data_IF_530231101983
#
_entry.id   IF_530231101983
#
_cell.length_a   1.000
_cell.length_b   1.000
_cell.length_c   1.000
_cell.angle_alpha   90.00
_cell.angle_beta   90.00
_cell.angle_gamma   90.00
#
_symmetry.space_group_name_H-M   'P 1'
#
loop_
_entity.id
_entity.type
_entity.pdbx_description
1 polymer ?
#
# COMPACT_ATOMS: atom_id res chain seq x y z
N UNK A 1 1.28 -20.14 -3.26
CA UNK A 1 0.91 -18.90 -2.94
C UNK A 1 1.90 -18.60 -1.77
N UNK A 2 1.29 -18.03 -0.59
CA UNK A 2 1.85 -18.03 0.38
C UNK A 2 3.12 -18.75 0.86
N UNK A 3 3.10 -20.03 0.49
CA UNK A 3 4.19 -20.87 0.83
C UNK A 3 5.46 -20.11 0.49
N UNK A 4 5.38 -19.80 -1.18
CA UNK A 4 6.30 -19.66 -2.40
C UNK A 4 6.63 -17.85 -1.59
N UNK A 5 5.90 -17.14 -1.58
CA UNK A 5 6.00 -15.64 -0.74
C UNK A 5 7.11 -15.71 0.28
N UNK A 6 6.50 -16.64 1.44
CA UNK A 6 7.61 -17.15 2.62
C UNK A 6 8.65 -17.22 2.31
N UNK A 7 8.84 -18.05 1.44
CA UNK A 7 10.42 -19.04 0.99
C UNK A 7 10.99 -17.40 -0.07
N UNK A 8 10.33 -16.76 -0.69
CA UNK A 8 11.00 -16.01 -1.45
C UNK A 8 11.35 -14.89 -0.65
N UNK A 9 10.69 -14.33 0.40
CA UNK A 9 11.05 -13.35 1.43
C UNK A 9 12.71 -14.18 2.11
N UNK A 10 12.03 -15.40 2.79
CA UNK A 10 13.25 -15.69 3.38
C UNK A 10 14.72 -15.89 2.53
N UNK A 11 14.63 -16.27 1.02
CA UNK A 11 15.65 -16.61 0.59
C UNK A 11 16.31 -15.25 0.30
N UNK A 12 15.60 -13.66 -0.26
CA UNK A 12 16.36 -12.76 -0.36
C UNK A 12 16.90 -12.41 0.72
N UNK A 13 16.58 -12.53 2.48
CA UNK A 13 17.60 -12.11 3.19
C UNK A 13 18.67 -13.24 3.10
N UNK A 14 18.14 -13.94 3.11
CA UNK A 14 19.63 -15.26 3.30
C UNK A 14 20.72 -15.25 1.75
N UNK A 15 20.31 -14.44 0.70
CA UNK A 15 20.97 -14.65 -0.31
C UNK A 15 22.39 -13.17 0.41
N UNK A 16 21.35 -12.03 0.40
CA UNK A 16 21.71 -10.62 0.95
C UNK A 16 22.86 -11.17 1.99
N UNK A 17 22.51 -11.78 3.23
CA UNK A 17 23.39 -12.34 4.63
C UNK A 17 24.52 -12.66 4.04
N UNK A 18 24.31 -13.87 2.73
CA UNK A 18 25.40 -14.39 2.38
C UNK A 18 26.33 -13.67 1.29
N UNK A 19 26.30 -12.90 0.87
CA UNK A 19 26.56 -11.82 0.21
C UNK A 19 27.62 -10.75 0.85
N UNK A 20 26.80 -10.27 2.22
CA UNK A 20 27.83 -9.28 2.63
C UNK A 20 28.50 -10.31 3.57
N UNK A 21 28.49 -11.28 4.05
CA UNK A 21 29.26 -12.22 5.24
C UNK A 21 28.85 -12.05 7.06
N UNK A 22 26.98 -11.13 6.76
CA UNK A 22 26.87 -10.78 7.63
C UNK A 22 26.61 -11.78 9.02
N UNK A 23 26.33 -11.59 10.00
CA UNK A 23 26.82 -12.65 11.24
C UNK A 23 26.34 -12.54 12.00
N UNK A 24 24.67 -11.64 11.87
CA UNK A 24 23.37 -11.65 12.44
C UNK A 24 22.46 -12.92 11.94
N UNK A 25 21.19 -12.92 12.55
CA UNK A 25 20.16 -14.12 11.73
C UNK A 25 18.88 -13.12 11.09
N UNK A 26 17.84 -13.46 10.84
CA UNK A 26 16.76 -13.13 9.55
C UNK A 26 15.85 -13.68 10.52
N UNK A 27 14.42 -13.04 10.90
CA UNK A 27 13.17 -13.13 10.90
C UNK A 27 11.94 -12.07 10.16
N UNK A 28 11.11 -12.77 9.57
CA UNK A 28 9.74 -12.05 9.39
C UNK A 28 9.02 -12.15 10.63
N UNK A 29 8.76 -11.16 11.07
CA UNK A 29 7.21 -11.20 11.86
C UNK A 29 5.77 -10.73 11.34
N UNK A 30 4.98 -11.68 11.11
CA UNK A 30 3.83 -11.38 10.34
C UNK A 30 2.68 -10.64 10.88
N UNK A 31 2.55 -9.52 10.88
CA UNK A 31 1.57 -8.26 11.79
C UNK A 31 -0.19 -9.00 11.09
N UNK A 32 -0.65 -9.85 12.15
CA UNK A 32 -1.88 -10.31 11.88
C UNK A 32 -3.02 -9.35 11.17
N UNK A 33 -3.08 -8.03 12.10
CA UNK A 33 -3.94 -7.47 11.50
C UNK A 33 -4.24 -6.89 10.12
N UNK A 34 -3.24 -7.65 9.17
CA UNK A 34 -3.11 -7.11 7.72
C UNK A 34 -4.19 -8.31 7.13
N UNK A 35 -3.93 -9.36 7.70
CA UNK A 35 -5.28 -10.40 7.06
C UNK A 35 -5.48 -11.58 8.44
N UNK A 36 -6.45 -11.34 9.38
CA UNK A 36 -6.46 -11.82 10.43
C UNK A 36 -7.47 -13.22 10.04
N UNK A 37 -7.65 -13.79 8.93
CA UNK A 37 -8.23 -15.25 8.82
C UNK A 37 -7.54 -16.13 9.40
N UNK A 38 -8.31 -17.09 9.72
CA UNK A 38 -7.47 -18.12 10.67
C UNK A 38 -6.23 -18.85 9.67
N UNK A 39 -7.54 -19.50 8.57
CA UNK A 39 -6.13 -20.12 7.50
C UNK A 39 -5.03 -19.18 6.91
N UNK A 40 -5.38 -18.56 7.03
CA UNK A 40 -4.30 -17.36 6.36
C UNK A 40 -2.81 -17.64 7.48
N UNK A 41 -3.28 -17.38 8.77
CA UNK A 41 -2.24 -17.11 9.94
C UNK A 41 -1.77 -18.47 10.00
N UNK A 42 -2.55 -19.55 10.00
CA UNK A 42 -2.26 -21.30 10.49
C UNK A 42 -1.00 -21.16 9.13
N UNK A 43 -1.27 -20.91 8.09
CA UNK A 43 -0.33 -21.37 6.66
C UNK A 43 0.92 -20.16 6.62
N UNK A 44 1.06 -19.26 7.39
CA UNK A 44 2.11 -18.59 7.42
C UNK A 44 2.91 -18.90 8.64
N UNK A 45 2.49 -19.57 9.52
CA UNK A 45 3.23 -20.22 10.83
C UNK A 45 3.48 -21.55 10.48
N UNK A 46 2.98 -22.15 9.48
CA UNK A 46 3.34 -23.95 9.20
C UNK A 46 4.38 -23.72 8.23
N UNK A 47 4.09 -22.54 7.20
CA UNK A 47 5.62 -22.43 6.40
C UNK A 47 6.58 -21.47 6.92
N UNK A 48 6.50 -20.53 7.58
CA UNK A 48 7.34 -19.87 8.13
C UNK A 48 8.06 -20.56 9.18
N UNK A 49 7.82 -21.75 9.93
CA UNK A 49 8.11 -22.54 10.57
C UNK A 49 9.65 -22.81 10.63
N UNK A 50 9.95 -23.16 9.31
CA UNK A 50 11.56 -23.62 8.91
C UNK A 50 12.60 -22.53 8.62
N UNK A 51 12.19 -20.93 9.04
CA UNK A 51 12.62 -20.13 8.98
C UNK A 51 12.72 -19.22 9.98
N UNK A 52 11.98 -19.66 11.05
CA UNK A 52 12.07 -18.99 12.35
C UNK A 52 11.42 -17.34 12.37
N UNK A 53 10.30 -17.87 11.39
CA UNK A 53 9.01 -16.35 11.52
C UNK A 53 8.33 -16.80 12.71
N UNK A 54 8.08 -15.32 13.06
CA UNK A 54 7.12 -15.12 13.95
C UNK A 54 5.87 -14.30 13.51
N UNK A 55 4.74 -13.98 14.63
CA UNK A 55 4.02 -13.02 14.55
C UNK A 55 3.58 -11.87 15.37
N UNK A 56 3.32 -10.78 14.54
CA UNK A 56 2.98 -9.32 15.46
C UNK A 56 1.35 -8.93 15.74
N UNK A 57 1.08 -8.88 16.90
CA UNK A 57 0.29 -8.47 17.84
C UNK A 57 0.08 -6.69 18.02
N UNK A 58 -0.89 -6.16 17.65
CA UNK A 58 -0.61 -4.71 17.76
C UNK A 58 -2.27 -4.37 18.85
N UNK A 59 -3.73 -5.71 19.65
CA UNK A 59 -3.98 -5.43 20.48
C UNK A 59 -4.39 -6.50 21.35
N UNK A 60 -5.17 -6.51 22.09
CA UNK A 60 -5.34 -7.53 23.33
C UNK A 60 -5.94 -9.12 22.58
N UNK A 61 -6.64 -8.86 22.10
CA UNK A 61 -7.12 -10.11 21.43
C UNK A 61 -6.15 -10.62 20.25
N UNK A 62 -5.16 -10.11 19.50
CA UNK A 62 -4.02 -10.08 18.42
C UNK A 62 -3.49 -11.21 19.24
N UNK A 63 -2.71 -10.65 20.43
CA UNK A 63 -2.56 -11.05 21.42
C UNK A 63 -2.37 -12.42 22.10
N UNK A 64 -3.66 -12.65 22.27
CA UNK A 64 -4.44 -14.07 22.36
C UNK A 64 -4.19 -15.46 21.61
N UNK A 65 -4.73 -14.27 20.23
CA UNK A 65 -4.91 -15.12 19.32
C UNK A 65 -3.52 -15.98 19.08
N UNK A 66 -2.32 -14.55 18.57
CA UNK A 66 -1.16 -15.34 18.26
C UNK A 66 -0.20 -16.47 19.51
N UNK A 67 -0.52 -16.12 20.59
CA UNK A 67 -0.16 -17.12 21.92
C UNK A 67 -0.59 -18.38 21.82
N UNK A 68 -2.11 -18.35 21.32
CA UNK A 68 -2.54 -20.01 21.00
C UNK A 68 -1.68 -20.36 20.02
N UNK A 69 -1.79 -19.60 18.81
CA UNK A 69 -1.37 -20.12 17.83
C UNK A 69 0.66 -20.61 17.34
N UNK A 70 1.48 -19.99 17.87
CA UNK A 70 2.71 -19.94 17.71
C UNK A 70 3.13 -20.99 18.86
N UNK A 71 4.11 -21.55 18.04
CA UNK A 71 5.06 -22.68 19.36
C UNK A 71 5.96 -21.22 19.71
N UNK A 72 6.83 -22.11 21.08
CA UNK A 72 7.21 -21.43 22.08
C UNK A 72 8.38 -20.62 21.28
N UNK A 73 9.33 -21.26 20.93
CA UNK A 73 10.62 -20.36 20.19
C UNK A 73 10.58 -19.11 19.02
N UNK A 74 9.11 -19.24 18.44
CA UNK A 74 8.39 -18.49 17.59
C UNK A 74 8.34 -17.10 18.25
N UNK A 75 9.35 -15.68 17.33
CA UNK A 75 8.99 -14.30 17.80
C UNK A 75 7.76 -13.93 17.35
N UNK A 76 7.31 -13.41 18.70
CA UNK A 76 6.01 -12.72 19.11
C UNK A 76 6.53 -11.05 19.44
N UNK A 77 6.00 -10.20 18.66
CA UNK A 77 6.00 -8.92 18.77
C UNK A 77 5.23 -8.17 19.39
N UNK A 78 5.17 -7.18 20.35
CA UNK A 78 3.82 -6.42 20.21
C UNK A 78 3.75 -5.31 20.07
N UNK A 79 3.54 -4.66 19.12
CA UNK A 79 3.58 -3.23 18.89
C UNK A 79 2.05 -2.50 19.49
N UNK A 80 1.88 -1.31 19.03
CA UNK A 80 0.30 -0.19 19.09
C UNK A 80 0.53 0.15 20.51
N UNK A 81 -0.72 0.93 21.29
CA UNK A 81 -1.04 1.17 22.26
C UNK A 81 -1.10 -0.28 23.31
N UNK A 82 -0.86 0.14 24.55
CA UNK A 82 -0.81 -0.97 25.53
C UNK A 82 -1.60 -0.70 26.47
N UNK A 83 -2.28 -1.28 27.29
CA UNK A 83 -2.54 -0.88 28.69
C UNK A 83 -2.14 -2.09 29.57
N UNK A 84 -2.34 -1.43 31.00
CA UNK A 84 -2.14 -2.12 32.15
C UNK A 84 -2.09 -4.05 31.69
N UNK A 85 -3.42 -3.90 31.44
CA UNK A 85 -4.13 -5.64 30.94
C UNK A 85 -3.27 -6.28 29.74
N UNK A 86 -2.89 -5.86 28.65
CA UNK A 86 -2.01 -6.06 27.75
C UNK A 86 -0.48 -6.42 27.77
N UNK A 87 0.02 -5.35 29.07
CA UNK A 87 1.30 -5.81 29.22
C UNK A 87 1.72 -6.93 30.25
N UNK A 88 0.31 -6.66 31.13
CA UNK A 88 0.33 -8.19 32.59
C UNK A 88 0.07 -9.79 31.21
N UNK A 89 -0.64 -9.57 30.21
CA UNK A 89 -1.13 -11.07 29.30
C UNK A 89 0.63 -11.00 28.65
N UNK A 90 1.35 -10.33 28.28
CA UNK A 90 2.66 -10.23 27.80
C UNK A 90 3.31 -10.75 28.69
N UNK A 91 3.90 -10.10 29.62
CA UNK A 91 4.26 -11.07 31.12
C UNK A 91 4.03 -11.92 31.54
N UNK A 92 3.27 -12.57 31.34
CA UNK A 92 2.21 -13.95 31.59
C UNK A 92 2.80 -15.17 30.29
N UNK A 93 2.35 -14.27 29.33
CA UNK A 93 3.13 -15.06 28.23
C UNK A 93 4.78 -15.38 28.33
N UNK A 94 5.25 -14.67 28.53
CA UNK A 94 7.05 -14.44 28.82
C UNK A 94 7.24 -15.39 29.99
N UNK A 95 6.57 -15.10 31.17
CA UNK A 95 6.32 -16.32 32.57
C UNK A 95 6.12 -18.00 31.69
N UNK A 96 5.40 -17.97 30.62
CA UNK A 96 5.18 -19.46 29.98
C UNK A 96 6.38 -19.97 29.35
N UNK A 97 7.30 -18.79 28.80
CA UNK A 97 8.69 -19.28 28.14
C UNK A 97 8.49 -19.22 26.22
N UNK A 98 7.24 -18.23 26.67
CA UNK A 98 7.12 -17.94 25.14
C UNK A 98 8.18 -16.11 25.07
N UNK A 99 8.60 -16.27 23.47
CA UNK A 99 9.41 -15.34 22.99
C UNK A 99 8.46 -13.85 22.66
N UNK A 100 7.75 -13.24 23.61
CA UNK A 100 7.34 -12.27 23.71
C UNK A 100 7.97 -10.88 24.02
N UNK A 101 8.19 -10.24 23.11
CA UNK A 101 8.56 -8.57 23.23
C UNK A 101 7.78 -7.57 23.40
N UNK A 102 7.37 -6.78 24.04
CA UNK A 102 6.86 -6.04 24.21
C UNK A 102 7.56 -4.27 23.80
N UNK A 103 6.81 -3.81 22.89
CA UNK A 103 7.60 -2.70 22.09
C UNK A 103 7.25 -1.77 22.87
N UNK A 104 8.09 -0.64 23.39
CA UNK A 104 7.36 0.45 24.43
C UNK A 104 7.34 1.66 22.86
N UNK A 105 5.64 2.14 23.02
CA UNK A 105 5.42 3.30 22.66
C UNK A 105 5.47 4.37 23.44
N UNK A 106 5.45 4.67 24.36
CA UNK A 106 5.15 5.47 25.55
C UNK A 106 6.05 5.98 26.36
N UNK A 107 6.81 6.69 26.92
CA UNK A 107 8.00 6.24 27.75
C UNK A 107 7.06 5.67 29.10
N UNK A 108 5.84 6.12 29.24
CA UNK A 108 4.85 5.48 30.65
C UNK A 108 4.78 4.27 30.88
N UNK A 109 4.96 3.53 29.60
CA UNK A 109 4.57 2.14 29.07
C UNK A 109 5.29 1.21 29.79
N UNK A 110 6.95 1.77 30.38
CA UNK A 110 8.19 1.22 31.17
C UNK A 110 8.01 0.67 32.60
N UNK A 111 7.52 1.56 33.45
CA UNK A 111 6.42 1.26 34.77
C UNK A 111 5.92 0.58 34.62
N UNK A 112 4.91 0.58 33.84
CA UNK A 112 3.50 -0.40 33.65
C UNK A 112 4.19 -2.11 33.62
N UNK A 113 5.25 -1.76 32.24
CA UNK A 113 6.02 -3.34 32.11
C UNK A 113 7.01 -3.56 33.42
N UNK A 114 7.51 -2.41 34.16
CA UNK A 114 8.14 -3.41 35.40
C UNK A 114 7.53 -3.55 36.78
N UNK A 115 6.14 -2.77 36.74
CA UNK A 115 6.06 -3.42 37.65
C UNK A 115 4.89 -4.67 37.57
N UNK A 116 4.33 -5.34 36.08
CA UNK A 116 4.01 -6.46 36.05
C UNK A 116 4.93 -7.58 36.09
N UNK A 117 6.52 -7.32 35.50
CA UNK A 117 7.19 -7.80 35.72
C UNK A 117 7.84 -8.47 36.87
N UNK A 118 7.71 -7.19 38.12
CA UNK A 118 7.88 -7.61 39.02
C UNK A 118 7.07 -8.59 40.26
N UNK A 119 5.83 -8.20 39.98
CA UNK A 119 4.26 -8.94 40.01
C UNK A 119 4.91 -10.27 40.31
N UNK A 120 5.15 -10.96 38.79
CA UNK A 120 4.99 -11.98 38.19
C UNK A 120 6.31 -12.71 38.43
N UNK A 121 7.36 -11.69 39.09
CA UNK A 121 8.77 -12.69 38.67
C UNK A 121 9.68 -12.91 37.54
N UNK A 122 9.21 -12.11 36.63
CA UNK A 122 9.84 -12.76 35.83
C UNK A 122 10.80 -11.49 35.06
N UNK A 123 11.92 -11.58 34.62
CA UNK A 123 12.91 -10.88 33.75
C UNK A 123 12.44 -10.06 32.46
N UNK A 124 12.00 -9.24 31.99
CA UNK A 124 10.98 -8.91 30.87
C UNK A 124 11.91 -8.93 29.84
N UNK A 125 11.94 -9.36 28.73
CA UNK A 125 12.57 -8.83 27.45
C UNK A 125 11.48 -7.39 26.67
N UNK A 126 11.86 -6.11 26.87
CA UNK A 126 11.46 -5.39 26.43
C UNK A 126 12.11 -4.95 25.34
N UNK A 127 10.86 -4.24 23.82
CA UNK A 127 11.30 -2.96 22.96
C UNK A 127 11.51 -1.77 23.01
N UNK A 128 11.87 -1.18 22.32
CA UNK A 128 11.63 0.23 22.17
C UNK A 128 11.66 0.85 20.82
N UNK A 129 10.07 1.51 20.55
CA UNK A 129 10.30 1.98 18.80
C UNK A 129 11.02 3.50 19.36
N UNK A 130 11.61 4.14 18.07
CA UNK A 130 12.24 5.25 17.75
C UNK A 130 11.29 5.67 16.85
N UNK A 131 11.51 6.93 17.16
CA UNK A 131 11.13 8.03 16.54
C UNK A 131 12.37 9.09 15.67
N UNK A 132 12.17 8.59 13.98
CA UNK A 132 13.45 9.17 13.52
C UNK A 132 12.71 10.33 12.62
N UNK A 133 13.79 10.77 12.14
CA UNK A 133 13.88 12.31 11.52
C UNK A 133 13.44 12.08 10.18
N UNK A 134 13.91 10.63 9.57
CA UNK A 134 13.25 10.20 7.97
C UNK A 134 11.99 10.17 7.96
N UNK A 135 11.13 10.24 6.93
CA UNK A 135 9.51 9.85 6.53
C UNK A 135 10.16 9.32 5.20
N UNK A 136 8.99 8.49 5.43
CA UNK A 136 8.23 7.42 4.29
C UNK A 136 8.12 8.59 3.47
N UNK A 137 7.45 7.44 2.04
CA UNK A 137 6.90 8.10 1.20
C UNK A 137 5.38 7.38 0.90
N UNK A 138 4.25 8.07 0.05
CA UNK A 138 2.94 7.60 -0.03
C UNK A 138 2.09 8.01 0.66
N UNK A 139 0.99 7.44 0.98
CA UNK A 139 -0.44 7.50 1.80
C UNK A 139 -0.03 7.60 3.12
N UNK A 140 0.87 6.98 3.69
CA UNK A 140 1.03 6.41 4.98
C UNK A 140 2.36 7.51 5.99
N UNK A 141 2.61 8.58 5.00
CA UNK A 141 3.39 9.74 5.09
C UNK A 141 3.60 10.22 6.60
N UNK A 142 2.87 9.86 7.02
CA UNK A 142 2.32 11.02 8.56
C UNK A 142 2.31 9.86 9.65
N UNK A 143 2.75 8.35 9.36
CA UNK A 143 3.10 7.42 10.38
C UNK A 143 4.28 7.57 10.85
N UNK A 144 5.32 8.08 10.21
CA UNK A 144 6.70 8.43 10.68
C UNK A 144 6.77 10.14 10.83
N UNK A 145 8.49 9.85 12.05
CA UNK A 145 8.49 11.05 11.49
C UNK A 145 8.51 11.86 13.31
N UNK A 146 8.96 13.02 13.63
CA UNK A 146 8.80 13.49 15.15
C UNK A 146 6.87 13.53 15.37
N UNK A 147 6.22 13.70 14.63
CA UNK A 147 4.89 13.98 14.84
C UNK A 147 4.19 12.74 15.16
N UNK A 148 4.82 11.42 14.77
CA UNK A 148 4.01 10.39 14.52
C UNK A 148 3.43 9.94 16.13
N UNK A 149 2.46 9.39 16.23
CA UNK A 149 1.59 9.11 17.33
C UNK A 149 1.96 8.11 18.35
N UNK A 150 2.79 7.29 17.99
CA UNK A 150 3.92 6.07 18.35
C UNK A 150 5.35 5.96 18.37
N UNK A 151 6.12 5.87 19.24
CA UNK A 151 7.75 5.84 19.47
C UNK A 151 8.33 7.20 20.56
N UNK A 152 9.57 6.85 20.82
CA UNK A 152 9.96 7.74 21.66
C UNK A 152 10.91 7.99 20.91
N UNK A 153 11.28 9.31 21.47
CA UNK A 153 12.22 10.42 21.22
C UNK A 153 14.32 10.02 21.38
N UNK A 154 14.81 9.43 20.60
CA UNK A 154 16.32 9.46 21.63
C UNK A 154 16.53 9.56 22.48
N UNK A 155 15.89 10.71 23.12
CA UNK A 155 16.05 11.41 25.04
C UNK A 155 15.42 10.64 25.94
N UNK A 156 14.00 9.95 25.48
CA UNK A 156 13.67 9.20 26.32
C UNK A 156 13.74 7.65 26.08
N UNK A 157 14.64 7.32 24.61
CA UNK A 157 14.95 5.81 24.81
C UNK A 157 16.39 5.76 25.95
N UNK A 158 16.93 7.02 25.50
CA UNK A 158 18.12 7.15 27.01
C UNK A 158 17.87 6.91 28.33
N UNK A 159 16.73 7.78 28.21
CA UNK A 159 15.69 7.80 30.39
C UNK A 159 15.42 6.40 30.37
N UNK A 160 14.83 5.83 29.18
CA UNK A 160 14.47 4.09 29.54
C UNK A 160 15.62 3.51 29.91
N UNK A 161 16.18 3.63 28.84
CA UNK A 161 18.07 2.96 29.39
C UNK A 161 18.77 2.92 30.73
N UNK A 162 18.63 4.90 31.15
CA UNK A 162 19.26 5.08 32.26
C UNK A 162 18.13 4.09 33.36
N UNK A 163 17.08 4.13 33.30
CA UNK A 163 16.16 3.65 34.24
C UNK A 163 16.43 2.37 34.59
N UNK A 164 16.68 1.13 33.29
CA UNK A 164 16.90 -0.44 33.55
C UNK A 164 17.99 -0.06 33.72
N UNK A 165 19.02 0.36 33.85
CA UNK A 165 20.42 0.12 34.75
C UNK A 165 20.50 1.01 35.79
N UNK A 166 19.75 1.58 36.20
CA UNK A 166 19.43 1.81 37.85
C UNK A 166 18.86 1.13 38.77
N UNK A 167 18.43 -0.24 37.73
CA UNK A 167 17.83 -1.39 38.17
C UNK A 167 18.29 -2.54 37.77
N UNK A 168 19.85 -2.75 37.24
CA UNK A 168 20.50 -3.48 37.25
C UNK A 168 19.59 -4.52 36.10
N UNK A 169 19.07 -3.67 34.82
CA UNK A 169 18.01 -4.64 33.93
C UNK A 169 18.11 -4.17 32.53
N UNK A 170 19.42 -3.45 32.23
CA UNK A 170 19.87 -2.98 31.31
C UNK A 170 19.80 -4.06 30.20
N UNK A 171 20.12 -5.15 30.46
CA UNK A 171 20.14 -6.30 29.92
C UNK A 171 18.82 -7.22 29.33
N UNK A 172 17.84 -5.97 29.68
CA UNK A 172 16.18 -6.55 29.35
C UNK A 172 15.67 -5.70 28.33
N UNK A 173 16.62 -4.38 28.07
CA UNK A 173 15.96 -3.81 26.58
C UNK A 173 16.84 -4.62 25.59
N UNK A 174 15.74 -5.46 24.95
CA UNK A 174 16.68 -6.29 24.08
C UNK A 174 15.94 -6.44 22.49
N UNK A 175 15.40 -5.33 22.24
CA UNK A 175 14.42 -4.84 20.64
C UNK A 175 14.34 -3.28 20.62
N UNK A 176 15.67 -2.84 19.31
CA UNK A 176 15.34 -1.62 19.18
C UNK A 176 14.42 -1.89 17.42
N UNK A 177 13.08 -0.97 17.69
CA UNK A 177 12.10 -0.99 17.01
C UNK A 177 11.63 0.80 15.74
N UNK A 178 11.75 0.61 14.50
CA UNK A 178 11.18 1.68 14.05
C UNK A 178 10.28 1.17 12.81
N UNK A 179 9.69 2.65 12.47
CA UNK A 179 8.45 1.67 11.50
C UNK A 179 8.19 3.04 10.33
N UNK A 180 8.46 3.08 9.11
CA UNK A 180 7.99 4.26 8.05
C UNK A 180 6.55 4.56 7.66
N UNK A 181 6.13 3.80 7.70
CA UNK A 181 4.74 3.27 7.11
C UNK A 181 4.22 2.28 6.16
N UNK A 182 3.43 2.06 5.30
CA UNK A 182 2.73 1.05 4.69
C UNK A 182 2.99 1.43 3.48
N UNK A 183 3.08 0.39 2.36
CA UNK A 183 3.73 0.81 1.39
C UNK A 183 4.89 1.95 0.59
N UNK A 184 5.88 1.15 1.23
CA UNK A 184 7.24 2.19 0.42
C UNK A 184 7.34 2.43 -0.36
N UNK A 185 7.27 3.32 -1.52
CA UNK A 185 7.37 3.47 -2.92
C UNK A 185 8.91 3.60 -3.05
N UNK A 186 9.89 4.36 -2.73
CA UNK A 186 10.85 4.20 -3.09
C UNK A 186 12.39 3.99 -1.87
N UNK A 187 13.01 3.06 -2.72
CA UNK A 187 13.69 2.49 -1.63
C UNK A 187 14.99 3.69 -0.57
N UNK A 188 15.02 5.04 -1.19
CA UNK A 188 15.71 5.99 -0.78
C UNK A 188 15.58 6.31 0.86
N UNK A 189 14.08 6.18 0.67
CA UNK A 189 13.05 6.09 2.26
C UNK A 189 14.00 5.16 2.83
N UNK A 190 14.06 3.94 2.53
CA UNK A 190 14.10 3.04 3.48
C UNK A 190 15.71 2.94 3.60
N UNK A 191 16.30 3.53 2.79
CA UNK A 191 17.98 3.56 3.05
C UNK A 191 18.38 4.36 4.22
N UNK A 192 17.67 5.53 4.19
CA UNK A 192 17.94 6.56 5.15
C UNK A 192 17.55 6.24 6.67
N UNK A 193 16.44 5.51 6.85
CA UNK A 193 15.73 5.33 7.77
C UNK A 193 16.84 4.05 8.64
N UNK A 194 17.50 2.98 7.88
CA UNK A 194 18.03 2.15 8.54
C UNK A 194 19.48 2.84 8.48
N UNK A 195 20.41 4.18 7.99
CA UNK A 195 21.13 4.75 8.47
C UNK A 195 20.79 5.50 9.63
N UNK A 196 20.08 5.83 9.98
CA UNK A 196 19.34 6.89 10.96
C UNK A 196 19.13 5.35 12.39
N UNK A 197 18.66 4.65 12.06
CA UNK A 197 18.12 3.64 12.94
C UNK A 197 19.68 2.77 13.62
N UNK A 198 20.32 2.41 12.70
CA UNK A 198 21.16 1.18 12.90
C UNK A 198 22.21 2.02 13.70
N UNK A 199 22.75 3.85 13.55
CA UNK A 199 23.53 4.46 14.63
C UNK A 199 22.49 4.99 15.77
N UNK A 200 21.40 4.76 16.02
CA UNK A 200 20.50 4.70 17.46
C UNK A 200 20.85 3.26 17.87
N UNK A 201 21.12 2.05 17.32
CA UNK A 201 21.10 0.61 17.69
C UNK A 201 22.40 0.84 18.11
N UNK A 202 23.64 0.80 17.65
CA UNK A 202 25.07 0.62 17.80
C UNK A 202 25.70 1.26 19.35
N UNK A 203 24.66 2.88 19.32
CA UNK A 203 25.29 3.90 20.09
C UNK A 203 24.59 3.50 21.55
N UNK A 204 23.38 2.77 21.37
CA UNK A 204 22.25 2.52 22.92
C UNK A 204 23.12 0.79 23.03
N UNK A 205 23.93 -0.22 22.39
CA UNK A 205 24.86 -1.51 22.54
C UNK A 205 25.94 -0.72 23.11
N UNK A 206 26.79 0.54 22.41
CA UNK A 206 27.96 0.86 23.43
C UNK A 206 28.00 1.28 24.67
N UNK A 207 26.70 2.25 24.89
CA UNK A 207 26.09 2.36 26.05
C UNK A 207 25.56 1.56 27.40
N UNK A 208 25.60 0.49 26.93
CA UNK A 208 25.24 -0.63 27.64
C UNK A 208 24.16 -1.01 27.54
N UNK A 209 23.02 -1.38 26.41
CA UNK A 209 21.93 -2.07 26.16
C UNK A 209 21.75 -3.13 26.27
N UNK A 210 21.63 -4.32 26.37
CA UNK A 210 21.40 -5.60 25.87
C UNK A 210 20.92 -6.10 24.63
N UNK A 211 21.22 -5.03 23.71
CA UNK A 211 19.76 -5.17 22.32
C UNK A 211 20.32 -6.13 21.98
N UNK A 212 19.62 -7.62 20.91
CA UNK A 212 20.08 -8.45 20.59
C UNK A 212 19.34 -8.19 18.71
N UNK A 213 18.44 -7.34 18.90
CA UNK A 213 17.36 -7.76 17.57
C UNK A 213 17.15 -5.92 17.48
N UNK A 214 17.09 -5.24 16.17
CA UNK A 214 17.13 -4.64 15.07
C UNK A 214 15.91 -4.75 14.15
N UNK A 215 14.62 -4.63 14.59
CA UNK A 215 13.14 -4.84 14.10
C UNK A 215 13.04 -3.20 12.96
N UNK A 216 13.35 -3.78 11.58
CA UNK A 216 12.90 -2.17 10.82
C UNK A 216 11.78 -2.01 10.05
N UNK A 217 10.87 -2.55 11.02
CA UNK A 217 8.92 -2.16 10.87
C UNK A 217 8.89 -3.21 9.65
N UNK A 218 7.49 -3.23 9.38
CA UNK A 218 7.08 -3.16 7.66
C UNK A 218 7.07 -2.01 6.83
N UNK A 219 6.68 -2.28 5.60
CA UNK A 219 7.06 -0.83 5.01
C UNK A 219 7.32 -1.51 3.57
N UNK A 220 7.97 -3.16 2.96
CA UNK A 220 8.16 -3.43 1.50
C UNK A 220 6.67 -3.37 1.02
N UNK A 221 7.01 -2.53 0.12
CA UNK A 221 5.60 -2.85 -0.77
C UNK A 221 5.89 -3.62 -1.94
N UNK A 222 4.29 -3.37 -2.95
CA UNK A 222 3.78 -4.19 -3.63
C UNK A 222 3.64 -3.24 -5.06
N UNK A 223 4.39 -3.86 -6.06
CA UNK A 223 3.72 -2.91 -7.56
C UNK A 223 2.75 -4.05 -7.92
N UNK A 224 1.75 -3.08 -7.54
CA UNK A 224 0.16 -3.76 -8.07
C UNK A 224 -0.28 -3.03 -9.58
N UNK A 225 0.87 -2.00 -9.83
CA UNK A 225 0.40 -1.71 -11.38
C UNK A 225 1.07 -2.19 -12.56
N UNK A 226 2.61 -2.97 -12.02
CA UNK A 226 3.61 -3.36 -13.24
C UNK A 226 4.08 -2.23 -13.65
N UNK A 227 4.32 -0.77 -13.19
CA UNK A 227 4.73 0.12 -13.59
C UNK A 227 6.46 0.41 -13.01
N UNK A 228 6.72 -0.24 -11.67
CA UNK A 228 8.47 -0.25 -11.19
C UNK A 228 8.63 1.20 -11.01
N UNK A 229 7.53 1.79 -11.08
CA UNK A 229 8.01 3.40 -10.37
C UNK A 229 7.83 4.04 -8.34
N UNK A 230 7.97 5.01 -8.36
CA UNK A 230 7.75 5.45 -7.15
C UNK A 230 5.98 6.11 -6.85
N UNK A 231 5.52 5.25 -7.76
CA UNK A 231 3.99 5.56 -8.02
C UNK A 231 3.42 4.93 -6.38
N UNK A 232 2.13 5.36 -5.87
CA UNK A 232 1.63 5.27 -4.97
C UNK A 232 0.90 3.67 -4.68
N UNK A 233 1.13 3.06 -5.97
CA UNK A 233 0.42 1.90 -6.38
C UNK A 233 1.37 1.00 -6.86
N UNK A 234 2.61 1.44 -6.65
CA UNK A 234 4.15 0.51 -7.75
C UNK A 234 5.65 1.00 -6.51
N UNK A 235 6.41 0.54 -6.90
CA UNK A 235 7.19 0.75 -5.88
C UNK A 235 8.91 0.52 -7.11
N UNK A 236 9.52 1.30 -6.72
CA UNK A 236 10.99 1.45 -7.62
C UNK A 236 12.19 0.21 -7.27
N UNK A 237 11.80 -0.64 -6.86
CA UNK A 237 12.46 -1.80 -6.35
C UNK A 237 12.27 -2.71 -5.90
N UNK A 238 13.29 -4.03 -6.34
CA UNK A 238 13.34 -5.17 -6.00
C UNK A 238 13.31 -5.60 -4.90
N UNK A 239 12.57 -6.78 -4.77
CA UNK A 239 12.78 -7.41 -3.02
C UNK A 239 14.25 -7.84 -2.67
N UNK A 240 14.84 -8.14 -3.82
CA UNK A 240 16.20 -8.50 -3.60
C UNK A 240 17.21 -7.31 -3.44
N UNK A 241 16.56 -6.17 -3.80
CA UNK A 241 17.35 -4.81 -3.60
C UNK A 241 16.88 -4.55 -2.42
N UNK A 242 16.14 -4.53 -1.67
CA UNK A 242 15.51 -4.34 -0.73
C UNK A 242 16.26 -4.80 0.38
N UNK A 243 16.23 -6.26 0.31
CA UNK A 243 16.84 -7.30 1.51
C UNK A 243 18.86 -6.45 1.19
N UNK A 244 18.78 -6.82 0.40
CA UNK A 244 20.17 -5.85 0.13
C UNK A 244 20.64 -4.78 0.66
N UNK A 245 19.84 -3.79 0.65
CA UNK A 245 20.21 -2.40 1.47
C UNK A 245 19.91 -2.89 2.82
N UNK A 246 18.88 -3.34 3.67
CA UNK A 246 18.78 -3.91 4.89
C UNK A 246 20.17 -4.31 5.80
N UNK A 247 20.59 -5.21 4.44
CA UNK A 247 21.90 -6.30 5.59
C UNK A 247 22.65 -5.41 5.06
N UNK A 248 23.38 -4.78 4.11
CA UNK A 248 23.93 -3.83 3.63
C UNK A 248 24.77 -2.36 5.02
N UNK A 249 23.42 -1.83 5.13
CA UNK A 249 23.18 -0.66 6.04
C UNK A 249 23.69 -0.89 7.18
N UNK A 250 23.34 -2.01 7.99
CA UNK A 250 23.14 -2.53 9.12
C UNK A 250 24.34 -3.35 9.42
N UNK A 251 24.95 -4.15 8.38
CA UNK A 251 26.16 -4.32 8.52
C UNK A 251 27.00 -2.80 8.52
N UNK A 252 27.82 -2.79 7.62
CA UNK A 252 28.18 -1.72 7.25
C UNK A 252 28.79 -0.49 8.61
N UNK A 253 27.44 -0.01 9.47
CA UNK A 253 26.58 0.87 10.45
C UNK A 253 27.46 0.06 11.82
N UNK A 254 27.31 -1.32 11.87
CA UNK A 254 28.22 -2.09 13.18
C UNK A 254 29.42 -2.13 13.09
N UNK A 255 29.94 -2.84 11.89
CA UNK A 255 31.67 -2.83 11.42
C UNK A 255 31.83 -1.86 12.09
N UNK A 256 31.53 -0.49 11.23
CA UNK A 256 32.27 0.57 11.45
C UNK A 256 31.87 1.18 13.36
N UNK A 257 31.13 0.62 13.81
CA UNK A 257 31.09 1.41 15.40
C UNK A 257 31.70 -0.03 16.21
N UNK A 258 32.02 -1.06 15.49
CA UNK A 258 32.71 -2.44 16.60
C UNK A 258 31.55 -2.88 16.85
N UNK A 259 30.37 -2.90 16.63
CA UNK A 259 29.29 -3.69 17.13
C UNK A 259 28.44 -4.88 16.84
N UNK A 260 28.60 -6.05 17.70
CA UNK A 260 27.67 -7.72 16.93
C UNK A 260 26.96 -6.85 15.93
N UNK A 261 26.81 -7.83 15.12
CA UNK A 261 25.48 -7.50 14.37
C UNK A 261 23.87 -8.03 14.81
N UNK A 262 22.68 -7.00 14.52
CA UNK A 262 21.71 -7.72 15.02
C UNK A 262 21.29 -8.82 14.41
N UNK A 263 19.95 -9.66 15.40
CA UNK A 263 19.47 -10.34 14.54
C UNK A 263 17.89 -9.68 14.05
N UNK A 264 17.96 -9.53 12.72
CA UNK A 264 16.96 -8.76 11.66
C UNK A 264 15.59 -8.87 11.52
N UNK A 265 14.68 -8.24 12.20
CA UNK A 265 13.37 -8.61 12.12
C UNK A 265 12.72 -7.64 10.85
N UNK A 266 11.85 -7.98 10.60
CA UNK A 266 10.83 -7.47 9.18
C UNK A 266 9.27 -7.71 9.42
N UNK A 267 8.64 -6.39 9.56
CA UNK A 267 7.07 -6.64 9.57
C UNK A 267 6.35 -6.80 8.51
N UNK A 268 6.90 -7.44 6.88
CA UNK A 268 6.37 -7.05 5.72
C UNK A 268 5.18 -7.80 5.68
N UNK A 269 3.77 -7.56 6.29
CA UNK A 269 2.74 -8.32 6.72
C UNK A 269 2.49 -8.15 4.85
N UNK A 270 2.22 -6.74 4.34
CA UNK A 270 1.68 -6.68 2.85
C UNK A 270 2.59 -7.32 1.92
N UNK A 271 3.65 -7.51 1.83
CA UNK A 271 4.58 -8.13 0.73
C UNK A 271 4.11 -10.01 1.19
N UNK A 272 3.46 -10.67 1.97
CA UNK A 272 3.26 -11.39 2.90
C UNK A 272 2.37 -12.49 1.57
N UNK A 273 1.02 -11.11 2.15
CA UNK A 273 -0.45 -11.47 1.68
C UNK A 273 -0.84 -11.09 0.93
N UNK A 274 -0.35 -10.19 0.34
CA UNK A 274 -0.73 -9.69 -1.36
C UNK A 274 -1.59 -10.16 -2.24
N UNK A 275 -0.67 -11.20 -2.46
CA UNK A 275 -1.24 -12.28 -3.92
C UNK A 275 -2.13 -13.35 -2.87
N UNK A 276 -2.54 -13.43 -1.83
CA UNK A 276 -3.03 -14.82 -1.44
C UNK A 276 -4.46 -15.08 -1.60
N UNK A 277 -4.86 -13.94 -2.58
CA UNK A 277 -6.18 -14.58 -3.24
C UNK A 277 -6.31 -13.90 -4.47
N UNK A 278 -7.43 -14.18 -5.75
CA UNK A 278 -8.01 -13.70 -6.53
C UNK A 278 -9.08 -13.36 -6.98
N UNK A 279 -9.97 -11.94 -6.80
CA UNK A 279 -10.99 -12.06 -7.27
C UNK A 279 -11.64 -12.36 -8.78
N UNK A 280 -12.45 -13.46 -9.19
CA UNK A 280 -12.86 -13.39 -10.42
C UNK A 280 -14.20 -13.34 -10.55
N UNK A 281 -14.62 -12.72 -11.43
CA UNK A 281 -15.87 -12.25 -11.82
C UNK A 281 -16.19 -12.14 -12.81
N UNK A 282 -17.28 -12.10 -13.74
CA UNK A 282 -17.89 -12.10 -14.81
C UNK A 282 -18.11 -10.43 -15.46
N UNK A 283 -18.25 -10.39 -16.57
CA UNK A 283 -18.77 -8.94 -17.63
C UNK A 283 -20.46 -9.16 -17.48
N UNK A 284 -21.25 -9.00 -16.72
CA UNK A 284 -22.93 -8.84 -17.54
C UNK A 284 -23.07 -8.49 -18.28
N UNK A 285 -22.93 -7.18 -18.54
CA UNK A 285 -23.03 -6.27 -19.58
C UNK A 285 -22.42 -5.00 -19.97
N UNK A 286 -22.35 -4.45 -21.19
CA UNK A 286 -21.62 -3.53 -21.80
C UNK A 286 -22.63 -1.96 -22.17
N UNK A 287 -21.98 -0.77 -21.43
CA UNK A 287 -22.54 0.42 -22.16
C UNK A 287 -21.24 0.98 -23.05
N UNK A 288 -21.93 1.26 -23.95
CA UNK A 288 -21.10 1.83 -24.80
C UNK A 288 -21.49 3.67 -25.59
N UNK A 289 -20.59 4.18 -25.89
CA UNK A 289 -21.14 5.66 -26.07
C UNK A 289 -21.33 5.71 -27.69
N UNK A 290 -22.31 4.85 -27.92
CA UNK A 290 -22.19 4.48 -29.31
C UNK A 290 -24.04 5.11 -30.03
N UNK A 291 -23.24 6.08 -30.94
CA UNK A 291 -24.92 6.28 -31.91
C UNK A 291 -25.85 5.59 -32.45
N UNK A 292 -27.34 5.31 -31.39
CA UNK A 292 -27.94 4.45 -31.95
C UNK A 292 -28.87 4.92 -32.97
N UNK A 293 -28.79 5.89 -33.41
CA UNK A 293 -29.54 7.01 -34.22
C UNK A 293 -28.83 7.36 -35.30
N UNK A 294 -29.37 7.55 -36.46
CA UNK A 294 -28.68 8.16 -37.86
C UNK A 294 -28.15 9.27 -37.52
N UNK A 295 -26.93 10.05 -38.27
CA UNK A 295 -26.97 11.32 -38.35
C UNK A 295 -27.14 11.82 -39.71
N UNK A 296 -28.08 12.66 -40.08
CA UNK A 296 -28.38 12.94 -41.30
C UNK A 296 -27.42 13.64 -41.71
N UNK A 297 -26.30 13.47 -43.18
CA UNK A 297 -25.74 13.82 -43.91
C UNK A 297 -24.87 15.04 -43.64
N UNK A 298 -26.19 16.09 -43.95
CA UNK A 298 -26.32 17.41 -44.21
C UNK A 298 -27.35 18.02 -42.84
N UNK A 299 -27.11 19.38 -42.04
CA UNK A 299 -27.71 19.52 -40.76
C UNK A 299 -29.66 20.07 -41.90
N UNK A 300 -30.36 19.71 -41.14
CA UNK A 300 -31.74 20.11 -41.50
C UNK A 300 -31.80 21.37 -41.63
N UNK A 301 -32.58 21.84 -42.66
CA UNK A 301 -32.45 23.50 -42.94
C UNK A 301 -33.26 24.64 -42.06
N UNK A 302 -34.18 23.46 -41.16
CA UNK A 302 -34.98 24.12 -40.13
C UNK A 302 -34.32 23.56 -38.80
N UNK A 303 -32.69 23.12 -38.59
CA UNK A 303 -32.04 23.37 -37.51
C UNK A 303 -31.46 24.31 -36.97
N UNK A 304 -31.61 24.52 -35.32
CA UNK A 304 -31.36 25.35 -34.62
C UNK A 304 -29.89 25.76 -34.33
N UNK A 305 -29.25 26.99 -34.19
CA UNK A 305 -28.01 27.22 -34.29
C UNK A 305 -26.60 26.30 -34.07
N UNK A 306 -27.04 26.14 -33.08
CA UNK A 306 -26.21 25.12 -32.24
C UNK A 306 -25.74 23.90 -32.87
N UNK A 307 -27.19 23.11 -33.70
CA UNK A 307 -26.80 22.17 -34.53
C UNK A 307 -26.25 22.40 -35.43
N UNK A 308 -26.20 23.71 -36.37
CA UNK A 308 -25.62 23.56 -37.14
C UNK A 308 -24.09 23.81 -37.27
N UNK A 309 -23.82 24.57 -36.10
CA UNK A 309 -22.46 24.78 -35.92
C UNK A 309 -21.81 23.58 -35.40
N UNK A 310 -22.47 22.11 -34.79
CA UNK A 310 -22.15 20.61 -34.44
C UNK A 310 -21.41 20.34 -35.68
N UNK A 311 -22.84 20.38 -36.77
CA UNK A 311 -22.53 19.86 -38.16
C UNK A 311 -21.39 20.80 -38.93
N UNK A 312 -20.84 22.32 -39.05
CA UNK A 312 -19.57 23.12 -39.18
C UNK A 312 -18.90 22.59 -38.63
N UNK A 313 -18.47 21.92 -37.25
CA UNK A 313 -17.34 21.86 -36.87
C UNK A 313 -16.80 20.44 -37.00
N UNK A 314 -17.98 19.27 -37.51
CA UNK A 314 -17.88 18.17 -38.11
C UNK A 314 -16.97 18.01 -39.05
N UNK A 315 -17.85 18.80 -40.23
CA UNK A 315 -17.01 18.91 -41.64
C UNK A 315 -16.20 19.76 -41.44
N UNK A 316 -15.47 20.45 -40.88
CA UNK A 316 -14.16 20.88 -40.75
C UNK A 316 -12.94 20.48 -39.96
N UNK A 317 -13.82 19.52 -39.41
CA UNK A 317 -12.41 18.95 -38.22
C UNK A 317 -11.49 18.22 -39.50
N UNK A 318 -10.27 18.43 -38.67
CA UNK A 318 -8.70 18.13 -39.35
C UNK A 318 -7.54 18.31 -38.40
N UNK A 319 -6.52 17.45 -38.73
CA UNK A 319 -5.33 17.25 -37.46
C UNK A 319 -4.85 18.52 -36.90
N UNK A 320 -4.81 19.46 -37.17
CA UNK A 320 -4.73 21.17 -36.92
C UNK A 320 -5.37 22.09 -36.33
N UNK A 321 -7.10 21.42 -35.86
CA UNK A 321 -7.72 22.15 -35.23
C UNK A 321 -8.63 21.67 -34.61
N UNK A 322 -7.94 20.24 -33.76
CA UNK A 322 -8.23 19.26 -32.88
C UNK A 322 -8.69 19.98 -31.48
N UNK A 323 -7.88 20.27 -30.92
CA UNK A 323 -8.24 21.10 -29.92
C UNK A 323 -9.62 22.57 -29.55
N UNK A 324 -9.41 22.76 -30.69
CA UNK A 324 -9.90 23.79 -31.03
C UNK A 324 -12.04 23.65 -31.22
N UNK A 325 -11.84 22.18 -32.43
CA UNK A 325 -13.13 21.86 -32.39
C UNK A 325 -13.54 20.65 -31.26
N UNK A 326 -12.79 20.37 -30.32
CA UNK A 326 -13.17 19.92 -29.51
C UNK A 326 -13.81 21.02 -28.40
N UNK A 327 -13.44 22.33 -28.10
CA UNK A 327 -13.74 23.69 -27.05
C UNK A 327 -15.20 23.63 -27.97
N UNK A 328 -15.14 24.27 -29.42
CA UNK A 328 -16.44 24.56 -29.95
C UNK A 328 -18.08 22.93 -29.74
N UNK A 329 -17.32 21.99 -29.98
CA UNK A 329 -17.92 20.47 -29.84
C UNK A 329 -18.81 20.84 -28.58
N UNK A 330 -17.92 21.23 -27.34
CA UNK A 330 -18.38 21.08 -26.01
C UNK A 330 -18.96 22.08 -25.74
N UNK A 331 -18.51 23.17 -26.42
CA UNK A 331 -19.50 24.50 -26.28
C UNK A 331 -20.84 25.02 -26.94
N UNK A 332 -21.32 24.52 -28.16
CA UNK A 332 -22.48 24.08 -29.20
C UNK A 332 -23.36 23.07 -28.14
N UNK A 333 -22.57 21.78 -27.35
CA UNK A 333 -23.53 20.86 -27.18
C UNK A 333 -23.86 21.65 -25.53
N UNK A 334 -23.59 22.30 -24.70
CA UNK A 334 -23.91 22.90 -23.89
C UNK A 334 -24.80 23.64 -24.05
N UNK A 335 -24.82 24.93 -24.95
CA UNK A 335 -25.62 25.51 -26.01
C UNK A 335 -26.82 25.17 -26.19
N UNK A 336 -26.96 23.73 -26.60
CA UNK A 336 -27.97 23.15 -27.18
C UNK A 336 -28.90 22.28 -25.87
N UNK A 337 -27.84 21.99 -24.69
CA UNK A 337 -28.90 21.59 -23.94
C UNK A 337 -29.86 22.64 -23.03
N UNK A 338 -29.10 23.64 -23.41
CA UNK A 338 -29.73 24.95 -22.01
C UNK A 338 -30.67 25.27 -22.84
N UNK A 339 -31.15 25.50 -24.48
CA UNK A 339 -32.02 25.73 -25.29
C UNK A 339 -33.30 24.29 -25.22
N UNK A 340 -32.93 23.41 -24.95
CA UNK A 340 -33.55 22.22 -24.66
C UNK A 340 -34.48 22.23 -23.03
N UNK A 341 -33.18 23.08 -21.99
CA UNK A 341 -33.94 22.80 -21.03
C UNK A 341 -35.03 24.15 -20.70
N UNK A 342 -34.46 25.59 -21.79
CA UNK A 342 -35.86 26.67 -21.77
C UNK A 342 -36.91 26.17 -22.67
N UNK A 343 -37.12 25.19 -23.37
CA UNK A 343 -38.06 24.28 -24.31
C UNK A 343 -38.29 25.62 -25.65
N UNK A 344 -36.63 25.25 -26.03
CA UNK A 344 -36.47 26.23 -27.44
C UNK A 344 -35.98 24.73 -28.26
N UNK A 345 -35.58 24.04 -27.94
CA UNK A 345 -35.13 22.74 -28.71
C UNK A 345 -36.19 21.33 -28.11
N UNK A 346 -36.35 20.60 -29.46
CA UNK A 346 -37.23 19.10 -29.40
C UNK A 346 -36.16 18.60 -28.81
N UNK A 347 -36.32 17.31 -28.33
CA UNK A 347 -36.52 15.91 -27.81
C UNK A 347 -35.33 15.26 -29.03
N UNK A 348 -35.95 15.43 -30.14
CA UNK A 348 -34.93 15.14 -31.33
C UNK A 348 -33.79 15.89 -31.51
N UNK A 349 -33.80 16.76 -31.75
CA UNK A 349 -32.95 18.04 -31.69
C UNK A 349 -31.67 18.02 -30.68
N UNK A 350 -32.09 17.63 -29.52
CA UNK A 350 -31.29 17.65 -28.25
C UNK A 350 -30.43 16.19 -28.58
N UNK A 351 -31.19 14.53 -28.90
CA UNK A 351 -30.51 13.65 -29.47
C UNK A 351 -29.79 14.28 -30.02
N UNK A 352 -29.76 14.27 -31.21
CA UNK A 352 -29.31 14.47 -32.59
C UNK A 352 -27.72 15.48 -32.14
N UNK A 353 -28.28 16.68 -31.27
CA UNK A 353 -26.72 18.05 -31.06
C UNK A 353 -25.83 16.74 -30.22
N UNK A 354 -26.49 15.79 -29.37
CA UNK A 354 -25.70 14.79 -28.25
C UNK A 354 -24.70 13.70 -29.35
N UNK A 355 -25.22 13.12 -30.73
CA UNK A 355 -25.01 12.42 -31.42
C UNK A 355 -23.65 13.07 -32.47
N UNK A 356 -24.29 14.48 -32.50
CA UNK A 356 -23.13 15.07 -33.20
C UNK A 356 -22.03 15.44 -32.48
N UNK A 357 -21.76 16.03 -31.08
CA UNK A 357 -20.69 16.13 -30.02
C UNK A 357 -20.22 14.52 -29.91
N UNK A 358 -20.71 13.27 -30.03
CA UNK A 358 -19.93 12.07 -29.99
C UNK A 358 -19.30 11.75 -30.94
N UNK A 359 -19.58 11.78 -32.12
CA UNK A 359 -19.41 11.62 -33.30
C UNK A 359 -17.81 12.27 -33.54
N UNK A 360 -17.99 13.95 -32.96
CA UNK A 360 -16.80 15.00 -33.05
C UNK A 360 -15.45 14.40 -32.48
N UNK A 361 -16.04 14.17 -30.77
CA UNK A 361 -14.93 13.26 -30.35
C UNK A 361 -14.31 12.22 -30.57
N UNK A 362 -15.45 10.95 -31.06
CA UNK A 362 -14.67 9.94 -31.85
C UNK A 362 -13.77 10.30 -32.89
N UNK A 363 -14.11 11.04 -33.64
CA UNK A 363 -12.57 11.59 -35.05
C UNK A 363 -11.68 12.06 -34.31
N UNK A 364 -12.05 13.07 -33.38
CA UNK A 364 -10.84 13.79 -32.55
C UNK A 364 -9.77 12.75 -31.59
N UNK A 365 -10.64 11.50 -31.25
CA UNK A 365 -9.52 10.41 -30.56
C UNK A 365 -8.89 9.75 -31.83
N UNK A 366 -9.37 9.43 -32.56
CA UNK A 366 -8.86 8.85 -33.67
C UNK A 366 -7.74 9.87 -34.47
N UNK A 367 -7.40 10.94 -34.50
CA UNK A 367 -6.80 11.86 -35.54
C UNK A 367 -5.16 12.15 -34.20
N UNK A 368 -5.92 12.13 -32.92
CA UNK A 368 -4.83 12.24 -31.64
C UNK A 368 -4.25 10.87 -31.76
N UNK A 369 -4.56 9.76 -31.61
CA UNK A 369 -3.89 8.42 -31.58
C UNK A 369 -2.85 8.54 -32.65
N UNK A 370 -2.79 9.21 -33.81
CA UNK A 370 -1.84 9.21 -34.72
C UNK A 370 -0.51 10.83 -34.80
N UNK A 371 -1.05 11.63 -33.43
CA UNK A 371 -0.10 12.56 -33.19
C UNK A 371 0.72 12.39 -32.55
N UNK A 372 1.89 12.85 -33.04
CA UNK A 372 2.98 12.51 -31.74
C UNK A 372 3.48 13.64 -30.72
N UNK A 373 2.91 14.56 -30.78
CA UNK A 373 2.33 15.40 -29.38
C UNK A 373 0.60 15.83 -29.58
N UNK A 374 0.14 15.24 -28.19
CA UNK A 374 -1.19 15.19 -27.64
C UNK A 374 -1.49 16.14 -26.57
N UNK A 375 -2.25 17.39 -26.97
CA UNK A 375 -2.58 18.16 -26.06
C UNK A 375 -3.04 17.81 -24.65
N UNK A 376 -2.74 18.07 -23.68
CA UNK A 376 -3.08 17.77 -21.96
C UNK A 376 -4.70 17.37 -21.69
N UNK A 377 -5.37 18.29 -22.52
CA UNK A 377 -6.61 18.26 -22.26
C UNK A 377 -7.57 17.37 -23.26
N UNK A 378 -6.82 16.93 -24.54
CA UNK A 378 -7.30 15.46 -25.37
C UNK A 378 -6.42 14.11 -24.87
N UNK A 379 -5.89 14.13 -23.62
CA UNK A 379 -5.55 12.90 -23.08
C UNK A 379 -6.47 11.81 -22.05
N UNK A 380 -7.66 12.93 -21.97
CA UNK A 380 -8.82 12.51 -20.93
C UNK A 380 -9.83 12.02 -21.64
N UNK A 381 -9.92 11.83 -23.73
CA UNK A 381 -10.75 11.59 -24.17
C UNK A 381 -10.80 9.92 -24.45
N UNK A 382 -9.83 9.47 -24.14
CA UNK A 382 -9.69 7.80 -23.66
C UNK A 382 -10.73 7.81 -22.51
N UNK A 383 -10.62 8.21 -21.83
CA UNK A 383 -11.53 8.09 -20.10
C UNK A 383 -12.98 8.35 -20.67
N UNK A 384 -13.06 9.77 -21.62
CA UNK A 384 -14.56 10.22 -21.40
C UNK A 384 -15.11 8.98 -22.82
N UNK A 385 -14.37 8.38 -23.79
CA UNK A 385 -14.77 7.90 -24.14
C UNK A 385 -14.85 6.09 -24.50
N UNK A 386 -13.95 5.84 -22.71
CA UNK A 386 -14.39 4.23 -22.37
C UNK A 386 -15.31 3.47 -22.16
N UNK A 387 -15.68 2.34 -22.64
CA UNK A 387 -17.05 1.48 -22.37
C UNK A 387 -16.77 1.47 -20.40
N UNK A 388 -18.36 0.90 -20.24
CA UNK A 388 -19.01 0.49 -19.15
C UNK A 388 -18.98 -0.79 -19.04
N UNK A 389 -18.05 -1.24 -18.09
CA UNK A 389 -18.59 -3.03 -17.83
C UNK A 389 -19.38 -3.77 -16.79
N UNK A 390 -20.35 -3.94 -16.98
CA UNK A 390 -20.79 -4.09 -15.42
C UNK A 390 -20.46 -5.55 -15.29
N UNK A 391 -19.71 -5.67 -14.03
CA UNK A 391 -19.48 -6.93 -13.70
C UNK A 391 -19.60 -7.57 -12.03
N UNK A 392 -19.90 -8.73 -12.23
CA UNK A 392 -20.97 -9.60 -11.12
C UNK A 392 -19.86 -9.86 -9.61
N UNK A 393 -19.59 -8.18 -9.08
CA UNK A 393 -19.16 -8.32 -7.84
C UNK A 393 -19.47 -6.82 -7.41
N UNK A 394 -19.51 -6.48 -5.89
CA UNK A 394 -19.67 -5.57 -5.54
C UNK A 394 -17.92 -4.87 -4.88
N UNK A 395 -17.69 -3.55 -5.17
CA UNK A 395 -16.35 -3.03 -5.29
C UNK A 395 -16.01 -2.84 -3.42
N UNK A 396 -17.05 -2.24 -2.66
CA UNK A 396 -16.99 -2.39 -0.91
C UNK A 396 -17.31 -3.51 -0.03
N UNK A 397 -17.22 -4.46 -1.26
CA UNK A 397 -17.12 -5.81 -0.40
C UNK A 397 -15.96 -6.57 -0.79
N UNK A 398 -15.50 -6.71 -2.04
CA UNK A 398 -14.94 -7.25 -2.80
C UNK A 398 -13.28 -6.79 -2.58
N UNK A 399 -13.05 -5.46 -2.94
CA UNK A 399 -12.61 -3.97 -3.51
C UNK A 399 -12.57 -2.86 -2.17
N UNK A 400 -12.47 -3.08 -1.23
CA UNK A 400 -12.60 -1.72 -0.36
C UNK A 400 -11.97 -0.67 -0.67
N UNK A 401 -10.65 -0.94 -0.62
CA UNK A 401 -9.34 -0.38 -0.89
C UNK A 401 -9.17 0.38 -2.10
N UNK A 402 -10.24 0.37 -3.33
CA UNK A 402 -9.99 0.78 -4.68
C UNK A 402 -10.94 1.58 -4.12
N UNK A 403 -12.42 1.85 -3.51
CA UNK A 403 -12.80 3.08 -3.53
C UNK A 403 -12.37 3.57 -1.71
N UNK A 404 -12.13 3.36 -0.99
CA UNK A 404 -11.50 3.74 0.06
C UNK A 404 -10.35 5.08 -0.35
N UNK A 405 -9.20 4.69 -0.68
CA UNK A 405 -8.38 4.72 -0.73
C UNK A 405 -7.68 5.07 -1.88
N UNK A 406 -8.23 4.86 -3.93
CA UNK A 406 -8.13 5.08 -4.53
C UNK A 406 -6.56 3.56 -4.86
N UNK A 407 -6.88 2.61 -4.18
CA UNK A 407 -5.80 1.64 -4.54
C UNK A 407 -6.11 1.08 -5.70
N UNK A 408 -5.19 0.72 -6.83
CA UNK A 408 -4.99 0.31 -8.07
C UNK A 408 -4.71 -1.17 -8.02
N UNK A 409 -5.52 -2.07 -8.08
CA UNK A 409 -5.23 -3.79 -8.58
C UNK A 409 -4.90 -3.98 -9.67
N UNK A 410 -3.89 -5.11 -10.12
CA UNK A 410 -3.57 -5.58 -11.53
C UNK A 410 -5.03 -6.43 -11.78
N UNK A 411 -5.28 -6.37 -12.97
CA UNK A 411 -6.78 -6.56 -13.76
C UNK A 411 -6.46 -7.25 -14.67
N UNK A 412 -6.62 -8.60 -15.34
CA UNK A 412 -6.13 -9.15 -16.39
C UNK A 412 -7.76 -9.85 -16.65
N UNK A 413 -7.72 -10.25 -18.46
CA UNK A 413 -8.72 -10.88 -18.49
C UNK A 413 -8.54 -12.69 -18.58
N UNK A 414 -9.01 -13.60 -17.86
CA UNK A 414 -8.84 -14.66 -18.53
C UNK A 414 -9.61 -15.80 -19.49
N UNK A 415 -9.75 -14.84 -20.31
CA UNK A 415 -10.52 -15.46 -22.11
C UNK A 415 -9.61 -14.66 -23.13
N UNK A 416 -9.87 -15.22 -24.24
CA UNK A 416 -9.04 -14.62 -25.35
C UNK A 416 -8.13 -14.22 -25.08
N UNK A 417 -7.23 -14.61 -24.36
CA UNK A 417 -5.36 -14.13 -24.05
C UNK A 417 -4.68 -13.74 -25.49
N UNK A 418 -4.92 -14.98 -26.58
CA UNK A 418 -4.66 -14.74 -27.59
C UNK A 418 -4.52 -13.63 -28.71
N UNK A 419 -5.48 -12.28 -28.23
CA UNK A 419 -6.74 -11.57 -28.91
C UNK A 419 -6.05 -10.21 -28.27
N UNK A 420 -5.47 -9.26 -28.73
CA UNK A 420 -5.17 -7.88 -28.53
C UNK A 420 -6.00 -7.20 -28.09
N UNK A 421 -6.07 -6.55 -26.73
CA UNK A 421 -7.23 -5.64 -26.54
C UNK A 421 -7.22 -4.61 -27.05
N UNK A 422 -9.05 -3.94 -27.66
CA UNK A 422 -8.70 -3.01 -28.95
C UNK A 422 -9.30 -1.73 -28.14
N UNK A 423 -10.11 -1.43 -26.82
CA UNK A 423 -11.00 -0.96 -26.17
C UNK A 423 -10.49 -0.88 -24.80
N UNK A 424 -10.99 0.72 -24.04
CA UNK A 424 -10.50 0.62 -22.84
C UNK A 424 -11.98 0.62 -22.40
N UNK A 425 -11.98 0.18 -21.21
CA UNK A 425 -13.46 0.35 -19.93
C UNK A 425 -13.12 0.81 -18.42
N UNK A 426 -13.91 1.12 -17.95
CA UNK A 426 -14.24 0.89 -16.37
C UNK A 426 -14.80 -0.23 -16.01
N UNK A 427 -14.31 -1.07 -15.00
CA UNK A 427 -15.32 -1.79 -14.57
C UNK A 427 -16.54 -1.39 -13.46
N UNK A 428 -17.58 -1.25 -13.59
CA UNK A 428 -18.68 -1.25 -12.51
C UNK A 428 -18.84 -2.36 -12.27
N UNK A 429 -19.71 -2.24 -10.56
CA UNK A 429 -19.66 -3.65 -10.17
C UNK A 429 -21.39 -3.27 -10.10
N UNK A 430 -21.99 -4.65 -9.91
CA UNK A 430 -23.51 -4.68 -9.50
C UNK A 430 -24.64 -3.33 -8.53
N UNK A 431 -23.49 -3.27 -7.64
CA UNK A 431 -24.44 -2.10 -6.81
C UNK A 431 -25.14 -0.95 -7.43
N UNK A 432 -26.26 -0.20 -6.58
CA UNK A 432 -26.88 0.93 -7.21
C UNK A 432 -25.89 2.37 -6.87
N UNK A 433 -24.95 2.30 -5.92
CA UNK A 433 -23.92 3.32 -6.26
C UNK A 433 -23.32 3.66 -7.13
N UNK A 434 -23.45 5.26 -7.85
CA UNK A 434 -22.59 5.50 -8.74
C UNK A 434 -20.37 5.20 -8.01
N UNK A 435 -20.46 5.07 -6.96
CA UNK A 435 -18.80 4.69 -6.47
C UNK A 435 -18.55 3.72 -6.97
N UNK A 436 -19.41 2.96 -7.55
CA UNK A 436 -19.20 1.12 -7.69
C UNK A 436 -18.37 1.01 -8.68
N UNK A 437 -17.14 1.80 -8.96
CA UNK A 437 -15.87 1.99 -10.36
C UNK A 437 -14.81 1.56 -9.36
N UNK A 438 -14.02 1.24 -10.89
CA UNK A 438 -12.48 0.66 -11.01
C UNK A 438 -12.26 0.92 -12.14
#
# INVERSE_FOLDING_TARGET
>A
ILKDRIHEIHQVFANAMKEYDYQGGYSCVYPIKVNQQRQVVEEIIQFGKPYGFGLEAGSKPELLAVVAMTDADAPIICNGFKDSEFLEMAMLAQKMGRLVIPVLEKYTDLELVLHHAQRMGVRPRIGVRAKLAARGSGRWQTSGGYRSKFGLTVAEILAVLETLKQRNMADCLKLLHFHLGSQITSIRHVKNALMESTRVYTNLVQCGAGLEYLDVGGGLGVDYDGSQTDFTSSVNYTMQEYGNDVVYHIQTICDDAGVPHPHIITESGRAVVAYHSALLFNVLGVTRQESRIAIPEQAPKSAPQPIQDLYHTLNELNPRNVLESFHDAQQWLDTAINLFGTGHLSLEQRALAENLFWTITRQIRRMVNAMDYVPEELTQLDRLLCDTYFCNFSVFQSLPDSWAINQLFPIMPIHRLDQRPTRAAVLADITCDSDGKI
#
